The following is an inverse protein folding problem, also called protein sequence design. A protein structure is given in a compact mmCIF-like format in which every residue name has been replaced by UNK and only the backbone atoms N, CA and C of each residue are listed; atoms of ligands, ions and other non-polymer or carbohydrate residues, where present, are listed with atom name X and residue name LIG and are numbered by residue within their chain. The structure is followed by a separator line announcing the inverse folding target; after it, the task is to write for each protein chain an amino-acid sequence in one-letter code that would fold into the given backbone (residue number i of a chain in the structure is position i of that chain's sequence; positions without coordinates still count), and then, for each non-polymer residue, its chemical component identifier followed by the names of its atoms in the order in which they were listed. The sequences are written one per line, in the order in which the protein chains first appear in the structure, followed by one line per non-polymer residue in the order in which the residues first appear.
data_IF_769894618847
#
_entry.id   IF_769894618847
#
_cell.length_a   1.000
_cell.length_b   1.000
_cell.length_c   1.000
_cell.angle_alpha   90.00
_cell.angle_beta   90.00
_cell.angle_gamma   90.00
#
_symmetry.space_group_name_H-M   'P 1'
#
loop_
_entity.id
_entity.type
_entity.pdbx_description
1 polymer ?
#
# COMPACT_ATOMS: atom_id res chain seq x y z
N UNK A 1 -19.02 -2.26 -4.46
CA UNK A 1 -17.93 -2.05 -3.14
C UNK A 1 -17.32 -3.13 -2.62
N UNK A 2 -16.18 -3.07 -2.03
CA UNK A 2 -15.23 -4.82 -2.29
C UNK A 2 -14.12 -4.69 -2.84
N UNK A 3 -13.95 -6.34 -2.67
CA UNK A 3 -12.47 -6.68 -2.91
C UNK A 3 -12.58 -7.39 -4.27
N UNK A 4 -11.69 -6.95 -5.31
CA UNK A 4 -11.63 -7.51 -6.94
C UNK A 4 -10.61 -8.05 -6.97
N UNK A 5 -9.63 -9.42 -7.16
CA UNK A 5 -9.06 -9.97 -7.73
C UNK A 5 -8.32 -8.90 -9.11
N UNK A 6 -7.44 -8.84 -9.10
CA UNK A 6 -6.86 -7.86 -9.97
C UNK A 6 -5.56 -9.25 -11.10
N UNK A 7 -5.03 -9.99 -10.57
CA UNK A 7 -4.28 -10.71 -11.10
C UNK A 7 -4.63 -12.28 -10.66
N UNK A 8 -3.98 -13.37 -11.45
CA UNK A 8 -3.76 -14.85 -10.75
C UNK A 8 -2.81 -15.06 -10.03
N UNK A 9 -1.83 -13.66 -9.08
CA UNK A 9 -1.07 -13.72 -8.32
C UNK A 9 -1.60 -13.58 -6.81
N UNK A 10 -3.07 -13.48 -6.74
CA UNK A 10 -3.43 -12.91 -6.01
C UNK A 10 -3.24 -11.19 -5.13
N UNK A 11 -3.12 -10.62 -6.32
CA UNK A 11 -3.03 -9.17 -6.23
C UNK A 11 -4.28 -9.03 -6.17
N UNK A 12 -5.11 -7.38 -5.33
CA UNK A 12 -6.16 -7.61 -4.52
C UNK A 12 -6.46 -5.84 -5.20
N UNK A 13 -7.33 -5.25 -5.34
CA UNK A 13 -8.08 -4.06 -5.07
C UNK A 13 -9.01 -3.87 -4.37
N UNK A 14 -9.17 -2.99 -3.03
CA UNK A 14 -10.04 -3.19 -2.45
C UNK A 14 -10.14 -1.86 -2.17
N UNK A 15 -11.53 -1.46 -2.86
CA UNK A 15 -12.44 -0.19 -2.90
C UNK A 15 -13.89 0.52 -2.02
N UNK A 16 -13.95 0.93 -1.37
CA UNK A 16 -14.90 1.36 -0.24
C UNK A 16 -15.75 2.57 -0.69
N UNK A 17 -16.78 2.47 -0.56
CA UNK A 17 -17.81 3.88 -0.45
C UNK A 17 -18.00 4.43 0.61
N UNK A 18 -18.00 5.69 1.30
CA UNK A 18 -18.36 6.40 2.53
C UNK A 18 -19.98 6.30 3.02
N UNK A 19 -20.08 5.79 4.15
CA UNK A 19 -21.10 5.66 4.63
C UNK A 19 -21.52 4.07 4.59
N UNK A 20 -20.15 2.91 4.58
CA UNK A 20 -21.13 1.73 4.39
C UNK A 20 -20.06 1.31 5.19
N UNK A 21 -21.03 0.00 6.30
CA UNK A 21 -19.89 -0.86 6.80
C UNK A 21 -19.48 -1.97 6.58
N UNK A 22 -18.15 -2.40 6.42
CA UNK A 22 -17.81 -3.35 5.42
C UNK A 22 -17.47 -4.44 6.99
N UNK A 23 -17.21 -5.45 6.45
CA UNK A 23 -16.42 -6.72 7.56
C UNK A 23 -15.51 -7.04 6.87
N UNK A 24 -14.33 -6.44 7.24
CA UNK A 24 -13.02 -7.08 6.86
C UNK A 24 -12.25 -8.40 7.62
N UNK A 25 -11.93 -9.47 6.75
CA UNK A 25 -11.17 -10.45 7.62
C UNK A 25 -10.12 -11.02 6.49
N UNK A 26 -8.60 -10.97 6.84
CA UNK A 26 -7.58 -11.54 5.89
C UNK A 26 -6.63 -12.28 6.42
N UNK A 27 -7.22 -13.45 5.32
CA UNK A 27 -6.04 -14.59 5.77
C UNK A 27 -4.94 -14.84 4.34
N UNK A 28 -3.66 -14.92 4.86
CA UNK A 28 -2.96 -14.99 3.86
C UNK A 28 -1.58 -16.36 4.50
N UNK A 29 -1.27 -17.02 3.95
CA UNK A 29 -0.31 -17.75 3.97
C UNK A 29 0.75 -17.81 2.76
N UNK A 30 1.49 -17.73 2.84
CA UNK A 30 3.34 -17.45 2.02
C UNK A 30 4.19 -18.41 2.74
N UNK A 31 4.52 -19.37 1.54
CA UNK A 31 5.50 -20.03 1.56
C UNK A 31 6.76 -20.22 0.97
N UNK A 32 8.12 -19.75 1.11
CA UNK A 32 9.47 -19.23 0.06
C UNK A 32 10.72 -19.55 0.68
N UNK A 33 11.79 -20.17 0.00
CA UNK A 33 12.99 -20.32 0.23
C UNK A 33 13.73 -18.89 -0.24
N UNK A 34 14.08 -18.49 1.18
CA UNK A 34 15.44 -17.19 0.42
C UNK A 34 16.76 -17.56 0.62
N UNK A 35 17.14 -17.25 -0.08
CA UNK A 35 18.59 -18.01 -0.97
C UNK A 35 19.52 -16.62 -0.55
N UNK A 36 20.98 -16.66 -0.27
CA UNK A 36 21.81 -15.62 -0.45
C UNK A 36 22.00 -14.35 -1.39
N UNK A 37 21.02 -13.32 -1.22
CA UNK A 37 21.12 -12.42 -2.50
C UNK A 37 20.14 -12.21 -2.92
N UNK A 38 19.10 -12.92 -2.35
CA UNK A 38 17.63 -12.80 -2.51
C UNK A 38 17.05 -11.46 -2.23
N UNK A 39 16.30 -10.51 -2.49
CA UNK A 39 15.96 -9.19 -2.11
C UNK A 39 13.91 -9.61 -1.92
N UNK A 40 13.78 -8.62 -0.96
CA UNK A 40 12.02 -7.53 -0.72
C UNK A 40 12.34 -6.93 -1.70
N UNK A 41 11.96 -6.32 -2.62
CA UNK A 41 11.02 -5.19 -3.18
C UNK A 41 9.86 -4.75 -2.74
N UNK A 42 9.82 -3.37 -2.18
CA UNK A 42 8.31 -3.01 -1.66
C UNK A 42 8.11 -2.16 -2.43
N UNK A 43 7.54 -1.33 -3.39
CA UNK A 43 6.90 -0.06 -3.34
C UNK A 43 5.54 0.37 -2.85
N UNK A 44 5.44 1.75 -2.58
CA UNK A 44 4.38 1.86 -2.20
C UNK A 44 4.05 3.39 -3.42
N UNK A 45 2.33 3.49 -3.47
CA UNK A 45 2.77 4.66 -4.12
C UNK A 45 1.05 5.27 -3.60
N UNK A 46 0.75 6.29 -3.33
CA UNK A 46 -0.65 7.06 -3.24
C UNK A 46 -1.14 7.74 -4.14
N UNK A 47 -2.37 7.78 -3.99
CA UNK A 47 -2.64 8.38 -5.21
C UNK A 47 -4.07 8.94 -4.33
N UNK A 48 -4.46 10.31 -5.23
CA UNK A 48 -5.71 11.13 -4.57
C UNK A 48 -6.35 11.68 -5.89
N UNK A 49 -7.73 12.20 -5.68
CA UNK A 49 -8.55 12.41 -7.46
C UNK A 49 -8.30 14.04 -6.40
N UNK A 50 -8.65 14.48 -8.32
CA UNK A 50 -8.91 15.67 -8.25
C UNK A 50 -7.41 16.77 -8.29
N UNK A 51 -7.63 17.97 -8.51
CA UNK A 51 -5.84 18.95 -8.39
C UNK A 51 -4.92 18.45 -7.75
N UNK A 52 -5.88 17.74 -6.61
CA UNK A 52 -4.72 17.18 -5.68
C UNK A 52 -3.82 16.23 -6.26
N UNK A 53 -3.89 15.14 -7.43
CA UNK A 53 -3.26 14.34 -7.77
C UNK A 53 -1.79 15.10 -8.03
N UNK A 54 -1.94 15.74 -8.89
CA UNK A 54 -0.64 16.31 -9.48
C UNK A 54 0.51 16.65 -7.97
N UNK A 55 -0.46 17.14 -7.32
CA UNK A 55 0.81 17.88 -5.91
C UNK A 55 0.95 16.52 -5.02
N UNK A 56 0.23 15.30 -4.66
CA UNK A 56 0.74 14.30 -4.02
C UNK A 56 1.53 13.59 -5.05
N UNK A 57 1.56 13.44 -6.26
CA UNK A 57 2.49 12.43 -6.90
C UNK A 57 3.83 13.66 -6.91
N UNK A 58 3.66 15.15 -6.69
CA UNK A 58 4.89 15.70 -6.45
C UNK A 58 6.00 15.91 -5.19
N UNK A 59 5.13 15.35 -4.17
CA UNK A 59 5.53 15.55 -2.80
C UNK A 59 5.72 13.94 -2.34
N UNK A 60 5.42 13.09 -2.54
CA UNK A 60 5.26 11.82 -2.38
C UNK A 60 4.93 11.05 -3.57
N UNK A 61 6.13 10.97 -4.28
CA UNK A 61 6.65 10.20 -5.16
C UNK A 61 6.75 8.62 -4.83
N UNK A 62 6.91 7.32 -5.23
CA UNK A 62 6.80 6.52 -5.84
C UNK A 62 7.86 5.83 -4.80
N UNK A 63 7.85 5.67 -3.32
CA UNK A 63 8.83 5.26 -2.65
C UNK A 63 8.86 3.70 -2.90
N UNK A 64 10.24 3.10 -3.21
CA UNK A 64 10.72 2.23 -3.41
C UNK A 64 12.09 1.51 -2.52
N UNK A 65 11.63 0.67 -1.79
CA UNK A 65 12.66 -0.34 -0.91
C UNK A 65 13.18 -1.41 -1.06
N UNK A 66 14.20 -2.06 -1.59
CA UNK A 66 14.82 -3.14 -1.80
C UNK A 66 16.16 -3.40 -0.48
N UNK A 67 15.52 -4.84 -0.25
CA UNK A 67 15.95 -5.12 0.92
C UNK A 67 16.47 -6.84 0.94
N UNK A 68 17.60 -6.89 1.37
CA UNK A 68 17.46 -8.83 1.18
C UNK A 68 16.95 -9.45 2.21
N UNK A 69 16.72 -10.57 2.17
CA UNK A 69 15.73 -11.56 2.52
C UNK A 69 16.32 -12.13 3.61
N UNK A 70 17.79 -12.53 3.20
CA UNK A 70 18.78 -13.29 4.01
C UNK A 70 20.07 -12.74 4.11
N UNK A 71 21.44 -13.04 5.19
CA UNK A 71 22.52 -13.08 5.19
C UNK A 71 23.04 -11.52 5.96
N UNK A 72 23.90 -11.01 5.49
CA UNK A 72 24.51 -9.54 6.09
C UNK A 72 24.13 -8.76 4.74
N UNK A 73 23.76 -7.80 4.77
CA UNK A 73 24.20 -6.38 3.90
C UNK A 73 23.85 -5.51 4.64
N UNK A 74 24.82 -4.18 4.44
CA UNK A 74 24.06 -2.89 5.07
C UNK A 74 23.53 -2.26 4.30
N UNK A 75 22.30 -1.63 4.93
CA UNK A 75 21.30 -0.82 3.96
C UNK A 75 21.63 0.24 4.51
N UNK A 76 21.96 1.44 3.60
CA UNK A 76 22.14 2.95 4.28
C UNK A 76 20.56 3.10 3.49
N UNK A 77 19.92 3.85 4.94
CA UNK A 77 18.67 4.94 3.82
C UNK A 77 19.23 6.11 4.14
N UNK A 78 17.96 6.86 3.22
CA UNK A 78 18.51 8.17 3.66
C UNK A 78 18.72 9.18 5.01
N UNK A 79 19.67 9.69 5.51
CA UNK A 79 19.73 10.25 6.61
C UNK A 79 20.58 9.63 7.72
N UNK A 80 20.27 8.17 7.77
CA UNK A 80 20.74 7.19 8.34
C UNK A 80 21.78 6.14 8.45
N UNK A 81 22.87 5.75 8.43
CA UNK A 81 23.11 3.73 7.94
C UNK A 81 22.55 3.08 9.15
N UNK A 82 21.08 2.52 9.22
CA UNK A 82 20.84 1.19 10.20
C UNK A 82 21.80 -0.02 9.31
N UNK A 83 22.11 -0.82 10.07
CA UNK A 83 22.58 -1.95 9.87
C UNK A 83 21.17 -2.97 10.06
N UNK A 84 20.38 -3.13 9.11
CA UNK A 84 19.66 -4.31 8.73
C UNK A 84 20.22 -5.82 9.09
N UNK A 85 19.92 -6.59 10.22
CA UNK A 85 20.59 -7.73 9.82
C UNK A 85 19.51 -8.36 9.74
N UNK A 86 19.05 -9.15 8.62
CA UNK A 86 18.13 -9.88 7.50
C UNK A 86 18.24 -11.47 8.29
N UNK A 87 17.03 -12.28 8.66
CA UNK A 87 17.25 -13.05 9.14
C UNK A 87 18.35 -14.52 8.38
N UNK A 88 18.64 -15.81 8.97
CA UNK A 88 19.28 -16.70 8.27
C UNK A 88 18.12 -17.10 6.98
N UNK A 89 19.32 -17.50 6.07
CA UNK A 89 18.65 -18.05 4.25
C UNK A 89 18.32 -19.30 5.03
N UNK A 90 16.97 -20.04 4.18
CA UNK A 90 16.12 -20.96 4.73
C UNK A 90 15.14 -20.84 4.15
N UNK A 91 13.87 -22.27 4.33
CA UNK A 91 12.56 -22.08 4.03
C UNK A 91 12.04 -21.41 5.19
N UNK A 92 11.09 -20.17 4.62
CA UNK A 92 10.44 -19.25 5.79
C UNK A 92 8.64 -19.96 5.22
N UNK A 93 7.93 -19.74 6.29
CA UNK A 93 6.17 -20.08 6.29
C UNK A 93 5.54 -18.87 7.00
N UNK A 94 4.94 -18.19 6.64
CA UNK A 94 4.10 -17.16 7.53
C UNK A 94 2.59 -17.62 7.00
N UNK A 95 2.13 -17.58 8.25
CA UNK A 95 0.77 -17.63 8.03
C UNK A 95 0.08 -16.63 9.17
N UNK A 96 -1.09 -15.70 8.52
CA UNK A 96 -1.65 -14.65 9.08
C UNK A 96 -2.72 -14.77 9.23
N UNK A 97 -3.89 -14.10 9.81
CA UNK A 97 -5.25 -14.59 10.11
C UNK A 97 -6.07 -13.19 10.77
N UNK A 98 -6.64 -12.64 10.68
CA UNK A 98 -7.37 -11.58 11.11
C UNK A 98 -8.66 -12.32 11.34
N UNK A 99 -9.33 -12.31 12.75
CA UNK A 99 -10.84 -12.07 12.86
C UNK A 99 -11.52 -11.17 12.34
N UNK A 100 -12.79 -11.35 11.24
CA UNK A 100 -13.79 -10.58 10.92
C UNK A 100 -13.59 -9.11 11.62
N UNK A 101 -13.41 -8.02 11.55
CA UNK A 101 -14.18 -6.75 12.32
C UNK A 101 -14.72 -6.13 11.30
N UNK A 102 -15.86 -5.40 12.23
CA UNK A 102 -16.75 -4.64 11.18
C UNK A 102 -16.02 -3.66 11.28
N UNK A 103 -15.56 -2.17 10.16
CA UNK A 103 -15.29 -0.93 10.25
C UNK A 103 -16.34 -0.34 9.54
N UNK A 104 -16.52 0.65 10.39
CA UNK A 104 -17.69 1.54 10.19
C UNK A 104 -17.00 2.57 9.29
N UNK A 105 -16.90 2.82 8.04
CA UNK A 105 -16.95 4.17 7.51
C UNK A 105 -17.06 5.29 7.66
N UNK A 106 -16.49 6.30 8.04
CA UNK A 106 -17.35 7.62 8.66
C UNK A 106 -18.39 8.02 7.45
N UNK A 107 -19.67 8.01 8.01
CA UNK A 107 -21.08 8.76 7.51
C UNK A 107 -21.09 9.98 6.25
N UNK A 108 -20.21 10.93 7.32
CA UNK A 108 -20.50 12.48 7.37
C UNK A 108 -18.71 13.18 7.07
N UNK A 109 -18.07 12.68 6.15
CA UNK A 109 -16.76 13.23 6.08
C UNK A 109 -16.53 14.65 4.86
N UNK A 110 -17.73 14.48 3.59
CA UNK A 110 -18.29 15.43 3.03
C UNK A 110 -18.38 16.60 2.99
N UNK A 111 -19.27 17.21 4.55
CA UNK A 111 -19.41 17.98 5.27
C UNK A 111 -18.07 19.13 5.66
N UNK A 112 -17.03 18.47 5.48
CA UNK A 112 -15.24 18.81 5.99
C UNK A 112 -15.45 19.53 5.03
N UNK A 113 -15.09 21.12 5.45
CA UNK A 113 -14.75 22.21 4.31
C UNK A 113 -13.64 22.22 5.09
N UNK A 114 -12.31 22.38 4.15
CA UNK A 114 -11.04 22.96 4.67
C UNK A 114 -11.18 24.80 4.71
N UNK A 115 -10.31 25.04 5.32
CA UNK A 115 -10.26 26.35 5.52
C UNK A 115 -9.98 26.94 3.88
N UNK A 116 -10.21 28.12 3.56
CA UNK A 116 -9.92 28.58 2.53
C UNK A 116 -8.83 29.46 2.53
N UNK A 117 -7.80 29.64 1.64
CA UNK A 117 -6.94 30.10 1.49
C UNK A 117 -6.14 30.75 0.28
N UNK A 118 -7.00 32.74 0.28
CA UNK A 118 -6.74 33.35 -0.89
C UNK A 118 -5.13 32.90 -1.28
N UNK A 119 -4.01 32.25 -0.60
CA UNK A 119 -2.81 32.05 -0.79
C UNK A 119 -2.46 30.88 -0.89
N UNK A 120 -2.92 29.93 -1.22
CA UNK A 120 -3.05 28.39 -1.83
C UNK A 120 -4.70 28.03 -2.53
N UNK A 121 -4.91 28.86 -3.48
CA UNK A 121 -6.12 28.71 -4.34
C UNK A 121 -6.49 26.89 -4.60
N UNK A 122 -5.44 26.15 -4.83
CA UNK A 122 -5.12 24.99 -5.38
C UNK A 122 -5.59 23.92 -4.33
N UNK A 123 -5.94 24.66 -2.77
CA UNK A 123 -6.00 23.09 -1.92
C UNK A 123 -7.76 23.40 -1.81
N UNK A 124 -8.15 21.91 -2.44
CA UNK A 124 -9.15 21.13 -1.66
C UNK A 124 -9.84 21.68 -1.22
N UNK A 125 -11.09 21.95 -1.53
CA UNK A 125 -12.49 23.34 -0.65
C UNK A 125 -13.15 22.01 0.40
N UNK A 126 -13.28 20.83 -0.26
CA UNK A 126 -14.04 19.72 0.42
C UNK A 126 -13.01 18.30 0.24
N UNK A 127 -13.80 17.47 1.20
CA UNK A 127 -13.05 16.25 0.88
C UNK A 127 -13.51 15.26 -0.06
N UNK A 128 -14.68 15.70 -0.38
CA UNK A 128 -14.80 15.47 -2.06
C UNK A 128 -14.30 15.60 -2.98
N UNK A 129 -13.13 16.46 -3.11
CA UNK A 129 -12.17 17.02 -4.10
C UNK A 129 -11.05 16.11 -4.34
N UNK A 130 -10.61 15.39 -3.21
CA UNK A 130 -10.42 13.90 -2.92
C UNK A 130 -10.13 13.02 -3.00
N UNK A 131 -11.31 12.62 -3.73
CA UNK A 131 -12.10 11.63 -3.73
C UNK A 131 -11.51 10.99 -5.20
N UNK A 132 -11.42 10.04 -6.04
CA UNK A 132 -10.81 8.81 -5.19
C UNK A 132 -9.55 8.28 -4.16
N UNK A 133 -9.51 8.46 -3.26
CA UNK A 133 -8.50 8.21 -2.42
C UNK A 133 -7.96 6.71 -2.24
N UNK A 134 -6.44 6.31 -2.91
CA UNK A 134 -6.23 4.94 -3.00
C UNK A 134 -4.40 4.77 -2.46
N UNK A 135 -4.24 3.74 -1.83
CA UNK A 135 -2.80 3.94 -1.67
C UNK A 135 -2.40 2.03 -2.54
N UNK A 136 -1.71 2.18 -2.92
CA UNK A 136 -1.24 1.25 -3.40
C UNK A 136 0.35 0.62 -2.75
N UNK A 137 0.29 -0.97 -2.51
CA UNK A 137 1.69 -1.87 -2.06
C UNK A 137 1.79 -2.52 -3.19
N UNK A 138 2.54 -2.85 -3.60
CA UNK A 138 3.62 -3.90 -4.32
C UNK A 138 4.68 -4.38 -3.35
N UNK A 139 4.73 -5.69 -3.52
CA UNK A 139 5.50 -6.41 -2.79
C UNK A 139 5.91 -7.82 -3.89
N UNK A 140 6.97 -7.48 -4.63
CA UNK A 140 7.66 -8.57 -5.14
C UNK A 140 9.22 -9.11 -4.22
N UNK A 141 9.37 -10.41 -4.16
CA UNK A 141 10.22 -11.29 -3.58
C UNK A 141 11.39 -11.74 -5.29
N UNK A 142 12.60 -11.35 -4.67
CA UNK A 142 13.47 -11.67 -6.53
C UNK A 142 14.49 -12.35 -5.29
N UNK A 143 15.19 -13.65 -6.66
CA UNK A 143 16.32 -14.26 -6.64
C UNK A 143 17.38 -13.26 -6.50
N UNK A 144 18.23 -13.87 -6.51
CA UNK A 144 20.01 -13.17 -6.80
C UNK A 144 19.93 -12.84 -8.18
N UNK A 145 19.31 -13.70 -9.17
CA UNK A 145 19.31 -13.44 -10.60
C UNK A 145 18.23 -12.08 -11.31
N UNK A 146 17.69 -11.61 -10.21
CA UNK A 146 16.31 -10.79 -10.09
C UNK A 146 15.24 -10.96 -11.10
N UNK A 147 14.85 -12.99 -11.09
CA UNK A 147 13.53 -13.36 -11.04
C UNK A 147 12.53 -13.34 -10.25
N UNK A 148 11.54 -13.05 -10.56
CA UNK A 148 10.74 -13.05 -9.50
C UNK A 148 10.20 -14.30 -9.02
N UNK A 149 10.30 -14.52 -7.85
CA UNK A 149 9.48 -15.69 -6.43
C UNK A 149 8.21 -15.29 -6.34
N UNK A 150 7.57 -14.15 -6.11
CA UNK A 150 6.39 -14.02 -6.16
C UNK A 150 6.67 -12.36 -6.06
N UNK A 151 4.95 -11.78 -6.46
CA UNK A 151 4.80 -10.23 -6.95
C UNK A 151 3.12 -10.96 -6.09
N UNK A 152 3.24 -9.54 -5.60
CA UNK A 152 1.72 -9.39 -5.08
C UNK A 152 1.37 -7.69 -4.89
N UNK A 153 0.08 -7.05 -5.42
CA UNK A 153 -0.60 -5.60 -5.33
C UNK A 153 -1.47 -5.82 -4.76
N UNK A 154 -1.46 -5.00 -3.83
CA UNK A 154 -2.88 -4.34 -2.86
C UNK A 154 -3.13 -3.27 -3.12
N UNK A 155 -3.98 -2.62 -3.58
CA UNK A 155 -4.48 -1.80 -3.44
C UNK A 155 -5.94 -1.43 -2.69
N UNK A 156 -6.18 -0.49 -1.51
CA UNK A 156 -6.71 0.48 -1.15
C UNK A 156 -7.45 1.49 -1.25
N UNK A 157 -8.41 1.46 -1.02
CA UNK A 157 -8.87 2.70 -1.63
C UNK A 157 -10.55 3.32 -0.89
N UNK A 158 -10.79 4.84 -0.87
CA UNK A 158 -11.59 5.20 -0.95
C UNK A 158 -12.38 5.78 -1.89
N UNK A 159 -13.89 5.70 -2.30
CA UNK A 159 -14.75 6.75 -3.33
C UNK A 159 -16.34 6.80 -2.93
N UNK A 160 -16.30 7.64 -3.69
CA UNK A 160 -18.09 8.19 -3.42
C UNK A 160 -18.71 7.38 -3.51
N UNK A 161 -19.88 7.62 -2.42
CA UNK A 161 -20.64 6.61 -2.72
C UNK A 161 -21.72 6.87 -4.21
N UNK A 162 -21.86 5.56 -4.23
CA UNK A 162 -22.60 5.59 -5.43
C UNK A 162 -22.02 5.75 -7.15
N UNK A 163 -20.91 5.63 -6.94
CA UNK A 163 -20.17 5.96 -8.27
C UNK A 163 -18.99 4.35 -8.60
#
# INVERSE_FOLDING_TARGET
TGCTSTDSLGSVSCEFGLGETITLSTTLDISFTAVKGATLYRSRKFHMGGNMSIIVDMLLPKVEVVKPLCGTAEVTLPGSSQTYQPPKCGFYRFEFSTQPADVKMFDDFVSFNFPSSDALPFLPQTFDDLLPISYTQEVQLRNPDNSTIMAFEVTYGLKTAGA
#
